data_IF_939172198800
#
_entry.id   IF_939172198800
#
_cell.length_a   1.000
_cell.length_b   1.000
_cell.length_c   1.000
_cell.angle_alpha   90.00
_cell.angle_beta   90.00
_cell.angle_gamma   90.00
#
_symmetry.space_group_name_H-M   'P 1'
#
loop_
_entity.id
_entity.type
_entity.pdbx_description
1 polymer ?
#
# COMPACT_ATOMS: atom_id res chain seq x y z
N UNK A 1 -4.63 18.95 17.34
CA UNK A 1 -3.69 19.36 16.37
C UNK A 1 -3.70 19.19 15.08
N UNK A 2 -3.49 17.77 14.36
CA UNK A 2 -3.03 17.58 13.23
C UNK A 2 -4.53 17.12 12.28
N UNK A 3 -5.51 17.08 13.03
CA UNK A 3 -6.79 16.46 12.65
C UNK A 3 -7.57 17.66 12.06
N UNK A 4 -7.38 18.84 13.62
CA UNK A 4 -7.84 19.85 13.11
C UNK A 4 -7.48 20.63 11.69
N UNK A 5 -5.65 21.06 11.67
CA UNK A 5 -5.18 21.25 10.50
C UNK A 5 -5.43 20.99 9.43
N UNK A 6 -5.40 19.72 9.52
CA UNK A 6 -5.93 19.04 8.32
C UNK A 6 -7.65 19.64 7.44
N UNK A 7 -8.63 19.76 8.86
CA UNK A 7 -9.71 20.13 8.81
C UNK A 7 -10.44 21.80 8.38
N UNK A 8 -8.79 22.50 8.28
CA UNK A 8 -9.12 23.77 7.90
C UNK A 8 -8.73 24.30 6.93
N UNK A 9 -9.60 24.98 6.10
CA UNK A 9 -9.68 25.37 5.41
C UNK A 9 -9.10 26.61 4.56
N UNK A 10 -8.28 27.10 5.20
CA UNK A 10 -7.54 28.46 4.46
C UNK A 10 -5.89 26.92 4.94
N UNK A 11 -5.59 26.29 5.29
CA UNK A 11 -4.66 25.75 5.04
C UNK A 11 -4.48 25.28 3.63
N UNK A 12 -3.28 25.51 2.79
CA UNK A 12 -2.87 24.84 1.51
C UNK A 12 -2.82 23.07 1.30
N UNK A 13 -2.45 22.80 0.37
CA UNK A 13 -2.27 21.76 -0.07
C UNK A 13 -1.09 21.18 0.28
N UNK A 14 -0.19 21.86 0.22
CA UNK A 14 0.95 21.78 0.91
C UNK A 14 1.22 21.40 2.87
N UNK A 15 0.55 21.96 3.14
CA UNK A 15 -0.06 22.00 4.29
C UNK A 15 -0.63 20.24 4.56
N UNK A 16 -1.78 20.14 3.81
CA UNK A 16 -2.21 18.67 3.50
C UNK A 16 -1.32 17.55 3.34
N UNK A 17 0.00 17.57 2.27
CA UNK A 17 0.78 16.72 2.15
C UNK A 17 1.46 15.99 3.13
N UNK A 18 1.93 17.42 3.62
CA UNK A 18 2.98 17.34 5.53
C UNK A 18 2.24 16.78 6.34
N UNK A 19 0.92 16.75 6.50
CA UNK A 19 0.03 16.31 7.41
C UNK A 19 -0.22 14.67 7.16
N UNK A 20 -0.50 13.86 5.66
CA UNK A 20 -0.47 13.06 5.41
C UNK A 20 0.73 12.21 5.42
N UNK A 21 2.15 12.69 5.36
CA UNK A 21 2.99 12.20 5.83
C UNK A 21 3.79 12.25 7.16
N UNK A 22 3.25 12.90 8.49
CA UNK A 22 3.36 13.07 9.29
C UNK A 22 2.87 11.81 10.32
N UNK A 23 4.21 11.24 11.08
CA UNK A 23 3.98 9.39 11.47
C UNK A 23 2.65 9.23 12.47
N UNK A 24 2.52 10.71 13.12
CA UNK A 24 1.45 10.53 13.99
C UNK A 24 -0.36 10.75 13.49
N UNK A 25 -0.05 10.98 12.32
CA UNK A 25 -1.35 11.35 11.64
C UNK A 25 -2.29 9.92 11.83
N UNK A 26 -3.51 9.97 12.30
CA UNK A 26 -4.62 8.80 12.84
C UNK A 26 -5.34 8.48 11.24
N UNK A 27 -5.56 7.42 11.15
CA UNK A 27 -6.18 6.65 9.71
C UNK A 27 -7.21 7.66 9.49
N UNK A 28 -8.58 8.02 10.95
CA UNK A 28 -8.90 9.09 10.35
C UNK A 28 -8.80 10.00 9.79
N UNK A 29 -7.73 10.49 9.78
CA UNK A 29 -7.52 12.00 9.25
C UNK A 29 -6.71 11.96 7.78
N UNK A 30 -6.52 10.38 7.68
CA UNK A 30 -5.88 10.24 6.32
C UNK A 30 -7.18 9.33 5.45
N UNK A 31 -8.00 9.16 6.19
CA UNK A 31 -9.60 9.17 5.55
C UNK A 31 -10.21 10.02 4.93
N UNK A 32 -10.19 12.04 6.08
CA UNK A 32 -10.51 13.04 5.54
C UNK A 32 -9.49 13.30 3.91
N UNK A 33 -8.31 13.21 4.21
CA UNK A 33 -7.14 13.58 2.84
C UNK A 33 -7.79 12.78 1.69
N UNK A 34 -7.88 11.74 1.86
CA UNK A 34 -8.64 11.17 0.35
C UNK A 34 -9.11 12.08 -0.20
N UNK A 35 -10.07 12.68 -0.23
CA UNK A 35 -10.86 13.85 -1.33
C UNK A 35 -9.94 14.49 -1.92
N UNK A 36 -8.50 14.77 -1.48
CA UNK A 36 -7.61 15.36 -2.04
C UNK A 36 -7.28 14.34 -3.42
N UNK A 37 -7.22 14.95 -4.46
CA UNK A 37 -6.89 13.74 -5.35
C UNK A 37 -5.56 14.19 -6.05
N UNK A 38 -4.63 13.66 -5.30
CA UNK A 38 -3.22 14.03 -5.95
C UNK A 38 -2.44 12.86 -5.57
N UNK A 39 -1.49 12.72 -6.63
CA UNK A 39 -0.65 11.13 -6.58
C UNK A 39 0.29 11.49 -5.17
N UNK A 40 1.00 13.04 -5.22
CA UNK A 40 1.98 12.62 -4.34
C UNK A 40 0.98 12.36 -2.25
N UNK A 41 -0.24 12.96 -2.62
CA UNK A 41 -0.98 12.42 -1.51
C UNK A 41 -1.52 11.34 -1.12
N UNK A 42 -1.85 10.41 -2.40
CA UNK A 42 -2.33 9.40 -2.14
C UNK A 42 -1.32 8.66 -1.84
N UNK A 43 0.29 8.34 -2.32
CA UNK A 43 1.47 7.45 -2.35
C UNK A 43 1.67 7.89 -1.08
N UNK A 44 1.63 9.20 -0.25
CA UNK A 44 1.45 9.40 1.15
C UNK A 44 1.48 8.77 2.25
N UNK A 45 -0.39 8.36 1.50
CA UNK A 45 -1.45 7.98 2.43
C UNK A 45 -1.38 6.29 2.08
N UNK A 46 -0.53 5.87 1.29
CA UNK A 46 -0.79 4.84 0.69
C UNK A 46 0.11 3.72 1.34
N UNK A 47 1.57 4.52 1.51
CA UNK A 47 2.83 3.81 2.04
C UNK A 47 2.89 4.67 3.92
N UNK A 48 1.64 4.91 4.47
CA UNK A 48 1.40 5.72 5.74
C UNK A 48 1.30 4.43 6.81
N UNK A 49 2.24 3.68 8.10
CA UNK A 49 2.17 3.15 8.28
C UNK A 49 0.46 2.65 9.39
N UNK A 50 0.13 3.81 9.27
CA UNK A 50 -1.33 4.07 10.17
C UNK A 50 -2.24 3.95 9.12
N UNK A 51 -2.39 3.39 7.79
CA UNK A 51 -3.15 3.66 7.25
C UNK A 51 -4.14 2.31 7.32
N UNK A 52 -5.21 2.39 7.38
CA UNK A 52 -6.13 1.15 7.69
C UNK A 52 -6.51 0.32 6.83
N UNK A 53 -6.65 -0.91 6.90
CA UNK A 53 -6.61 -2.05 5.86
C UNK A 53 -7.62 -1.72 4.75
N UNK A 54 -9.18 -1.35 5.74
CA UNK A 54 -10.01 -0.49 4.55
C UNK A 54 -9.88 0.46 3.48
N UNK A 55 -9.39 1.31 4.19
CA UNK A 55 -8.52 2.25 3.35
C UNK A 55 -7.58 2.19 2.07
N UNK A 56 -7.04 1.18 2.36
CA UNK A 56 -6.14 0.60 1.35
C UNK A 56 -6.30 -0.59 0.36
N UNK A 57 -7.84 -1.32 0.36
CA UNK A 57 -8.08 -2.28 0.17
C UNK A 57 -9.01 -0.92 -0.92
N UNK A 58 -9.49 0.04 -0.64
CA UNK A 58 -10.23 0.81 -1.18
C UNK A 58 -9.36 1.69 -2.27
N UNK A 59 -7.94 2.38 -1.75
CA UNK A 59 -7.09 2.81 -3.07
C UNK A 59 -6.26 1.43 -4.03
N UNK A 60 -6.55 0.49 -3.59
CA UNK A 60 -5.75 -0.39 -4.91
C UNK A 60 -7.38 -0.76 -5.56
N UNK A 61 -8.42 -0.63 -5.37
CA UNK A 61 -9.47 -0.56 -6.05
C UNK A 61 -9.91 0.73 -7.14
N UNK A 62 -9.41 2.04 -6.81
CA UNK A 62 -9.85 3.10 -7.16
C UNK A 62 -8.20 3.75 -7.55
N UNK A 63 -7.19 3.32 -7.35
CA UNK A 63 -5.91 4.26 -7.87
C UNK A 63 -5.46 3.33 -9.55
N UNK A 64 -5.58 4.03 -10.37
CA UNK A 64 -4.78 3.84 -11.81
C UNK A 64 -3.11 4.50 -11.66
N UNK A 65 -2.53 4.91 -10.41
CA UNK A 65 -1.37 5.40 -10.77
C UNK A 65 -0.26 4.67 -10.61
N UNK A 66 0.57 4.47 -10.99
CA UNK A 66 1.92 3.36 -10.79
C UNK A 66 2.44 3.57 -9.36
N UNK A 67 2.90 4.87 -8.96
CA UNK A 67 3.30 5.31 -7.49
C UNK A 67 2.89 5.27 -6.57
N UNK A 68 1.27 5.00 -6.64
CA UNK A 68 0.66 4.83 -5.61
C UNK A 68 0.19 3.28 -5.03
N UNK A 69 0.43 2.59 -6.23
CA UNK A 69 -0.12 0.95 -6.45
C UNK A 69 1.00 0.43 -5.82
N UNK A 70 2.44 0.96 -6.52
CA UNK A 70 3.84 0.30 -5.91
C UNK A 70 3.87 0.85 -4.28
N UNK A 71 2.90 1.97 -3.70
CA UNK A 71 3.05 2.30 -2.38
C UNK A 71 2.51 1.26 -1.34
N UNK A 72 0.75 0.94 -2.05
CA UNK A 72 -0.03 0.02 -1.57
C UNK A 72 0.72 -1.47 -1.41
N UNK A 73 1.40 -1.98 -2.76
CA UNK A 73 1.75 -2.98 -2.72
C UNK A 73 3.18 -3.25 -1.21
N UNK A 74 3.80 -1.98 -1.44
CA UNK A 74 4.74 -1.91 0.02
C UNK A 74 4.59 -1.98 1.16
N UNK A 75 3.06 -1.46 1.39
CA UNK A 75 2.63 -1.47 2.54
C UNK A 75 2.53 -2.89 3.56
N UNK A 76 2.30 -2.99 4.60
CA UNK A 76 2.40 -4.34 5.63
C UNK A 76 0.78 -4.53 5.82
N UNK A 77 0.39 -3.58 6.16
CA UNK A 77 -0.83 -3.51 6.38
C UNK A 77 -1.74 -3.69 5.10
N UNK A 78 -1.65 -3.45 3.97
CA UNK A 78 -2.74 -3.89 2.94
C UNK A 78 -2.65 -5.39 3.07
N UNK A 79 -4.29 -5.58 3.02
CA UNK A 79 -4.62 -7.10 3.04
C UNK A 79 -4.49 -7.80 2.19
N UNK A 80 -4.52 -8.81 2.13
CA UNK A 80 -3.98 -10.22 1.66
C UNK A 80 -4.68 -10.17 0.23
N UNK A 81 -6.12 -9.92 0.16
CA UNK A 81 -6.92 -9.90 -0.64
C UNK A 81 -6.82 -9.09 -1.88
N UNK A 82 -6.45 -7.77 -1.27
CA UNK A 82 -6.19 -6.37 -2.46
C UNK A 82 -4.69 -6.32 -2.50
N UNK A 83 -3.92 -7.24 -2.11
CA UNK A 83 -2.63 -7.64 -2.82
C UNK A 83 -2.87 -9.08 -4.02
N UNK A 84 -3.98 -9.74 -3.34
CA UNK A 84 -3.98 -10.56 -4.74
C UNK A 84 -4.37 -9.30 -5.89
N UNK A 85 -5.85 -9.28 -6.14
CA UNK A 85 -6.58 -7.99 -6.78
C UNK A 85 -5.39 -7.59 -7.59
N UNK A 86 -4.27 -6.70 -6.65
CA UNK A 86 -3.22 -5.74 -7.77
C UNK A 86 -2.20 -6.65 -8.07
N UNK A 87 -1.80 -8.45 -8.06
CA UNK A 87 -0.87 -9.02 -8.20
C UNK A 87 -1.61 -9.62 -10.29
N UNK A 88 -3.09 -9.50 -9.78
CA UNK A 88 -3.53 -9.95 -10.73
C UNK A 88 -3.62 -8.75 -11.95
N UNK A 89 -3.81 -7.68 -11.67
CA UNK A 89 -3.79 -6.40 -12.91
C UNK A 89 -2.92 -6.05 -12.98
N UNK A 90 -1.41 -5.66 -12.33
CA UNK A 90 -0.31 -5.57 -12.36
C UNK A 90 0.89 -5.90 -13.50
N UNK A 91 1.02 -5.25 -14.17
CA UNK A 91 1.66 -5.69 -15.47
C UNK A 91 3.71 -5.20 -15.07
N UNK A 92 3.55 -4.51 -13.69
CA UNK A 92 4.82 -3.70 -13.06
C UNK A 92 5.99 -4.77 -12.77
N UNK A 93 6.94 -4.63 -13.16
CA UNK A 93 7.73 -5.70 -11.88
C UNK A 93 8.13 -5.22 -11.10
N UNK A 94 8.04 -4.02 -10.59
CA UNK A 94 8.29 -3.07 -9.46
C UNK A 94 7.26 -3.30 -8.41
N UNK A 95 5.68 -3.47 -8.84
CA UNK A 95 4.80 -3.80 -8.18
C UNK A 95 4.58 -4.93 -7.63
N UNK A 96 5.01 -6.18 -8.66
CA UNK A 96 5.30 -7.84 -8.25
C UNK A 96 5.75 -7.78 -7.46
N UNK A 97 7.23 -6.93 -7.86
CA UNK A 97 8.39 -7.27 -6.13
C UNK A 97 8.12 -7.06 -5.06
N UNK A 98 7.62 -5.72 -5.21
CA UNK A 98 6.82 -5.35 -3.93
C UNK A 98 5.91 -6.30 -3.63
N UNK A 99 4.64 -6.97 -3.67
CA UNK A 99 4.04 -7.59 -3.41
C UNK A 99 4.70 -8.92 -3.07
N UNK A 100 5.77 -9.32 -4.10
CA UNK A 100 6.50 -11.17 -3.42
C UNK A 100 7.26 -10.77 -1.81
N UNK A 101 7.54 -9.67 -1.63
CA UNK A 101 8.21 -9.09 -0.57
C UNK A 101 7.60 -8.30 0.72
N UNK A 102 5.99 -8.65 -0.04
CA UNK A 102 4.91 -8.22 1.26
C UNK A 102 4.61 -9.40 2.20
N UNK A 103 4.88 -8.96 3.65
CA UNK A 103 4.37 -10.18 4.72
C UNK A 103 3.26 -10.53 4.93
N UNK A 104 2.27 -9.43 4.35
CA UNK A 104 0.39 -9.69 3.96
C UNK A 104 0.64 -10.78 2.99
N UNK A 105 0.98 -10.83 1.79
CA UNK A 105 0.38 -11.34 0.63
C UNK A 105 0.11 -12.73 0.66
N UNK A 106 -0.76 -13.74 0.21
CA UNK A 106 -1.24 -14.76 0.14
C UNK A 106 -0.16 -15.50 -0.54
N UNK A 107 -0.30 -16.74 0.35
CA UNK A 107 0.39 -17.83 -0.34
C UNK A 107 -0.22 -18.16 -1.22
N UNK A 108 -1.04 -18.41 -1.93
CA UNK A 108 -1.48 -18.70 -3.71
C UNK A 108 -0.37 -17.64 -3.92
N UNK A 109 -0.58 -16.11 -4.10
CA UNK A 109 -0.18 -15.44 -5.04
C UNK A 109 1.55 -15.25 -4.87
N UNK A 110 2.13 -15.55 -3.62
CA UNK A 110 3.69 -16.25 -4.07
C UNK A 110 3.54 -17.28 -4.66
N UNK A 111 2.99 -18.26 -4.48
CA UNK A 111 3.20 -19.34 -5.57
C UNK A 111 3.00 -19.02 -7.19
N UNK A 112 2.12 -18.30 -7.56
CA UNK A 112 2.06 -17.76 -8.65
C UNK A 112 3.10 -16.89 -9.53
N UNK A 113 3.85 -16.03 -8.38
CA UNK A 113 5.38 -14.98 -8.74
C UNK A 113 6.35 -16.15 -8.60
N UNK A 114 6.07 -17.31 -8.66
CA UNK A 114 7.43 -18.34 -8.46
C UNK A 114 7.97 -18.69 -10.39
N UNK A 115 7.39 -18.61 -11.06
CA UNK A 115 8.28 -18.36 -12.63
C UNK A 115 7.80 -16.76 -13.57
N UNK A 116 7.75 -15.92 -12.42
CA UNK A 116 8.51 -14.70 -12.96
C UNK A 116 10.19 -14.67 -12.98
N UNK A 117 10.29 -12.85 -13.16
CA UNK A 117 11.73 -12.89 -13.02
C UNK A 117 12.58 -13.67 -11.70
N UNK A 118 14.18 -13.72 -11.89
CA UNK A 118 14.79 -13.71 -11.44
C UNK A 118 14.81 -13.37 -9.69
N UNK A 119 14.51 -12.30 -9.82
CA UNK A 119 14.31 -11.45 -8.32
C UNK A 119 13.53 -11.49 -7.54
N UNK A 120 12.25 -11.41 -8.66
CA UNK A 120 10.29 -12.11 -8.15
C UNK A 120 10.19 -13.24 -7.45
N UNK A 121 10.70 -14.43 -8.18
CA UNK A 121 10.72 -15.70 -8.10
C UNK A 121 11.40 -16.00 -6.78
N UNK A 122 12.96 -15.32 -6.43
CA UNK A 122 13.66 -15.39 -5.67
C UNK A 122 12.42 -14.96 -4.04
N UNK A 123 12.21 -13.63 -4.14
CA UNK A 123 11.51 -13.09 -3.10
C UNK A 123 10.56 -13.24 -2.57
N UNK A 124 9.49 -13.92 -3.96
CA UNK A 124 8.10 -14.33 -3.57
C UNK A 124 8.07 -16.12 -2.58
N UNK A 125 9.68 -16.49 -2.98
CA UNK A 125 10.15 -18.01 -2.33
C UNK A 125 10.41 -17.62 -0.44
N UNK A 126 11.21 -17.14 -0.78
CA UNK A 126 11.75 -16.39 0.83
C UNK A 126 10.25 -15.93 1.51
N UNK A 127 9.63 -15.37 1.20
CA UNK A 127 8.48 -14.86 1.62
C UNK A 127 7.50 -16.00 2.09
N UNK A 128 7.01 -17.07 1.14
CA UNK A 128 6.47 -18.25 1.27
C UNK A 128 7.13 -18.99 2.30
N UNK A 129 8.43 -19.28 2.34
CA UNK A 129 9.23 -20.06 3.54
C UNK A 129 8.97 -19.29 4.35
N UNK A 130 9.27 -18.12 4.87
CA UNK A 130 9.13 -17.22 6.43
C UNK A 130 7.51 -17.49 6.63
N UNK A 131 6.91 -17.68 6.08
CA UNK A 131 5.54 -17.41 6.49
C UNK A 131 4.83 -19.12 6.59
N UNK A 132 5.37 -20.31 6.25
CA UNK A 132 5.36 -21.28 6.60
C UNK A 132 5.76 -21.86 8.02
N UNK A 133 7.48 -20.96 7.89
CA UNK A 133 7.76 -21.36 9.65
C UNK A 133 6.94 -20.79 11.01
N UNK A 134 6.70 -19.70 10.17
CA UNK A 134 5.83 -19.17 11.29
C UNK A 134 4.45 -19.98 11.83
N UNK A 135 4.02 -20.70 11.10
CA UNK A 135 2.76 -21.70 11.25
C UNK A 135 1.28 -21.02 11.27
N UNK A 136 1.86 -20.26 10.35
CA UNK A 136 0.28 -19.23 10.17
C UNK A 136 -0.33 -19.66 8.72
#
# INVERSE_FOLDING_TARGET
MLDELARDKENDEYIKSFIARHPNTTSRTLVYLLKYDKVEMMGAIAGHANTSPEILELMVRSSDKLYTLFKLAQNPNTPAEALDELSEESDSDEIKLAIAQNPSTSKSTLMNLFDEDDIISIEARKNYDYQQALGH
#
